data_IF_325040202233
#
_entry.id   IF_325040202233
#
_cell.length_a   1.000
_cell.length_b   1.000
_cell.length_c   1.000
_cell.angle_alpha   90.00
_cell.angle_beta   90.00
_cell.angle_gamma   90.00
#
_symmetry.space_group_name_H-M   'P 1'
#
loop_
_entity.id
_entity.type
_entity.pdbx_description
1 polymer ?
#
# COMPACT_ATOMS: atom_id res chain seq x y z
N UNK A 1 15.04 -41.21 -7.30
CA UNK A 1 13.40 -40.86 -8.32
C UNK A 1 13.61 -40.58 -6.72
N UNK A 2 12.97 -38.62 -6.31
CA UNK A 2 11.88 -38.14 -7.18
C UNK A 2 12.15 -37.12 -7.14
N UNK A 3 12.09 -36.09 -8.29
CA UNK A 3 11.54 -34.93 -8.16
C UNK A 3 11.93 -33.34 -7.55
N UNK A 4 12.86 -33.00 -8.42
CA UNK A 4 13.05 -31.10 -8.89
C UNK A 4 11.77 -30.24 -8.74
N UNK A 5 11.39 -29.65 -7.37
CA UNK A 5 9.98 -28.64 -7.99
C UNK A 5 9.93 -27.63 -8.04
N UNK A 6 9.89 -26.49 -9.02
CA UNK A 6 10.21 -25.29 -9.11
C UNK A 6 9.66 -24.71 -8.56
N UNK A 7 10.51 -23.45 -7.73
CA UNK A 7 9.91 -22.64 -6.91
C UNK A 7 9.23 -21.42 -7.91
N UNK A 8 7.85 -21.16 -8.21
CA UNK A 8 7.76 -20.21 -9.05
C UNK A 8 7.94 -18.62 -8.79
N UNK A 9 8.88 -17.79 -9.29
CA UNK A 9 8.88 -16.66 -9.25
C UNK A 9 7.66 -15.76 -8.21
N UNK A 10 8.05 -15.43 -7.06
CA UNK A 10 7.06 -14.26 -6.67
C UNK A 10 7.02 -13.08 -7.63
N UNK A 11 5.92 -12.78 -7.89
CA UNK A 11 5.30 -11.40 -8.65
C UNK A 11 5.84 -10.46 -7.74
N UNK A 12 5.96 -9.18 -8.62
CA UNK A 12 6.63 -7.81 -7.97
C UNK A 12 5.93 -7.48 -7.01
N UNK A 13 6.88 -6.92 -5.69
CA UNK A 13 5.90 -6.58 -4.92
C UNK A 13 5.70 -5.28 -4.68
N UNK A 14 4.50 -5.26 -4.95
CA UNK A 14 4.04 -4.02 -5.11
C UNK A 14 3.08 -3.83 -3.85
N UNK A 15 3.99 -3.38 -2.44
CA UNK A 15 2.94 -3.08 -1.40
C UNK A 15 3.97 -3.51 -0.54
N UNK A 16 4.11 -2.27 0.77
CA UNK A 16 5.28 -2.25 1.74
C UNK A 16 3.84 -3.26 2.88
N UNK A 17 4.91 -4.71 3.23
CA UNK A 17 4.41 -5.80 3.71
C UNK A 17 4.09 -5.10 5.51
N UNK A 18 3.86 -4.91 5.75
CA UNK A 18 4.27 -4.48 7.78
C UNK A 18 3.42 -5.53 8.52
N UNK A 19 4.29 -6.21 8.85
CA UNK A 19 3.34 -7.06 9.93
C UNK A 19 4.26 -6.56 11.28
N UNK A 20 2.64 -6.24 12.27
CA UNK A 20 3.54 -6.58 13.76
C UNK A 20 2.16 -7.37 14.73
N UNK A 21 2.52 -8.36 14.80
CA UNK A 21 1.65 -9.67 15.80
C UNK A 21 1.52 -10.87 14.46
N UNK A 22 1.67 -11.86 14.09
CA UNK A 22 0.38 -12.75 14.20
C UNK A 22 -0.75 -13.34 13.55
N UNK A 23 -1.06 -12.03 12.67
CA UNK A 23 -2.17 -12.23 11.91
C UNK A 23 -1.90 -12.00 10.90
N UNK A 24 -2.43 -12.20 9.28
CA UNK A 24 -2.23 -12.29 7.88
C UNK A 24 -1.83 -10.47 7.85
N UNK A 25 -0.88 -10.53 7.25
CA UNK A 25 -0.50 -9.05 7.08
C UNK A 25 -1.20 -8.65 5.72
N UNK A 26 -1.52 -7.58 6.55
CA UNK A 26 -2.26 -6.42 5.56
C UNK A 26 -1.98 -5.71 4.61
N UNK A 27 -1.74 -6.06 3.34
CA UNK A 27 -1.35 -5.17 1.93
C UNK A 27 -1.96 -3.70 2.17
N UNK A 28 -1.29 -2.59 2.08
CA UNK A 28 -1.00 -1.53 2.45
C UNK A 28 -0.25 -0.75 1.40
N UNK A 29 -0.49 0.72 1.21
CA UNK A 29 0.35 1.11 -0.03
C UNK A 29 1.17 1.86 1.05
N UNK A 30 2.51 1.52 0.20
CA UNK A 30 3.98 1.69 0.69
C UNK A 30 3.85 2.99 0.98
N UNK A 31 4.36 3.64 2.40
CA UNK A 31 4.46 4.63 2.98
C UNK A 31 5.84 4.80 3.47
N UNK A 32 5.85 6.08 4.46
CA UNK A 32 6.54 6.27 5.77
C UNK A 32 6.12 7.25 6.02
N UNK A 33 6.70 7.73 7.51
CA UNK A 33 6.44 8.66 8.75
C UNK A 33 7.16 9.83 7.91
N UNK A 34 5.95 10.94 8.26
CA UNK A 34 6.70 12.56 8.44
C UNK A 34 6.97 12.55 9.79
N UNK A 35 7.46 13.34 9.94
CA UNK A 35 8.44 13.96 11.22
C UNK A 35 7.08 14.35 12.53
N UNK A 36 5.68 14.19 11.98
CA UNK A 36 4.68 14.73 12.78
C UNK A 36 3.44 13.96 13.24
N UNK A 37 3.53 12.62 13.31
CA UNK A 37 3.33 11.49 13.41
C UNK A 37 2.20 11.00 12.27
N UNK A 38 2.17 11.80 11.19
CA UNK A 38 1.23 10.97 9.73
C UNK A 38 2.46 10.55 9.04
N UNK A 39 1.69 10.40 7.75
CA UNK A 39 2.42 9.14 6.67
C UNK A 39 2.50 9.92 5.03
N UNK A 40 3.31 9.48 4.57
CA UNK A 40 3.28 10.20 3.06
C UNK A 40 3.53 8.84 2.41
N UNK A 41 2.88 8.74 1.34
CA UNK A 41 2.40 7.69 0.34
C UNK A 41 3.00 8.27 -0.49
N UNK A 42 4.06 7.95 -1.55
CA UNK A 42 4.77 8.46 -2.87
C UNK A 42 4.34 7.89 -4.02
N UNK A 43 3.56 7.40 -4.56
CA UNK A 43 3.22 7.21 -6.18
C UNK A 43 3.83 7.24 -7.12
N UNK A 44 4.47 6.11 -7.18
CA UNK A 44 5.54 6.61 -8.64
C UNK A 44 5.18 5.37 -10.23
N UNK A 45 4.62 4.40 -9.43
CA UNK A 45 4.00 3.50 -10.50
C UNK A 45 2.70 3.64 -10.76
N UNK A 46 1.98 3.20 -12.05
CA UNK A 46 1.16 2.84 -12.68
C UNK A 46 0.52 2.21 -11.31
N UNK A 47 -0.63 2.24 -11.27
CA UNK A 47 -1.70 1.69 -10.78
C UNK A 47 -3.23 1.61 -10.72
N UNK A 48 -3.67 -0.17 -10.92
CA UNK A 48 -5.27 0.06 -11.01
C UNK A 48 -5.73 0.94 -10.25
N UNK A 49 -6.93 1.07 -10.37
CA UNK A 49 -7.90 2.04 -9.81
C UNK A 49 -8.84 1.27 -8.79
N UNK A 50 -8.91 -0.07 -9.10
CA UNK A 50 -9.59 -1.05 -8.20
C UNK A 50 -8.48 -1.60 -7.15
N UNK A 51 -7.39 -1.91 -7.79
CA UNK A 51 -6.05 -2.13 -6.61
C UNK A 51 -5.98 -1.29 -5.94
N UNK A 52 -5.77 -0.21 -6.09
CA UNK A 52 -5.71 1.63 -5.53
C UNK A 52 -6.78 1.63 -4.62
N UNK A 53 -8.33 1.72 -4.50
CA UNK A 53 -9.26 1.55 -3.81
C UNK A 53 -8.91 0.60 -2.43
N UNK A 54 -8.97 -0.87 -2.59
CA UNK A 54 -8.68 -1.66 -1.69
C UNK A 54 -7.41 -1.37 -1.07
N UNK A 55 -6.23 -0.99 -1.32
CA UNK A 55 -5.18 -0.84 -0.84
C UNK A 55 -5.11 0.70 0.02
N UNK A 56 -5.68 1.35 -0.44
CA UNK A 56 -6.08 2.98 -0.06
C UNK A 56 -6.90 2.48 1.00
N UNK A 57 -8.22 1.57 0.97
CA UNK A 57 -8.79 1.41 2.67
C UNK A 57 -8.42 0.61 3.45
N UNK A 58 -7.81 -0.07 3.08
CA UNK A 58 -6.67 -1.19 4.26
C UNK A 58 -5.79 -0.35 4.63
N UNK A 59 -4.70 0.44 4.25
CA UNK A 59 -3.88 1.56 4.90
C UNK A 59 -4.81 2.78 5.76
N UNK A 60 -5.79 3.20 5.57
CA UNK A 60 -6.37 4.28 6.13
C UNK A 60 -7.28 3.44 7.63
N UNK A 61 -7.67 1.80 7.20
CA UNK A 61 -7.96 1.57 9.01
C UNK A 61 -6.74 0.99 9.90
N UNK A 62 -5.60 0.76 9.21
CA UNK A 62 -4.28 0.79 9.56
C UNK A 62 -3.55 1.98 10.60
N UNK A 63 -3.58 2.81 9.78
CA UNK A 63 -2.91 4.14 10.36
C UNK A 63 -4.25 4.73 11.29
N UNK A 64 -5.04 4.85 11.25
CA UNK A 64 -6.09 4.95 11.97
C UNK A 64 -5.69 4.30 13.46
N UNK A 65 -5.86 2.87 13.37
CA UNK A 65 -5.83 2.09 14.56
C UNK A 65 -3.84 2.58 15.23
N UNK A 66 -2.86 2.81 14.57
CA UNK A 66 -1.79 3.01 15.16
C UNK A 66 -1.54 4.95 15.24
N UNK A 67 -3.12 5.11 15.11
CA UNK A 67 -3.53 6.85 15.23
C UNK A 67 -2.15 7.92 14.63
N UNK A 68 -1.91 7.38 13.14
CA UNK A 68 -1.63 8.70 12.44
C UNK A 68 -2.24 9.74 12.61
N UNK A 69 -1.73 10.90 12.54
CA UNK A 69 -1.90 12.48 12.99
C UNK A 69 -2.65 12.70 11.33
N UNK A 70 -2.18 12.13 10.04
CA UNK A 70 -2.52 12.86 8.53
C UNK A 70 -1.91 11.72 7.82
N UNK A 71 -2.44 12.18 6.67
CA UNK A 71 -2.31 11.15 5.32
C UNK A 71 -1.87 12.40 4.17
N UNK A 72 -0.75 11.87 3.69
CA UNK A 72 0.13 12.98 2.48
C UNK A 72 -0.13 11.84 1.36
N UNK A 73 -0.99 12.12 0.13
CA UNK A 73 -0.71 11.07 -1.36
C UNK A 73 0.24 11.99 -2.01
N UNK A 74 1.21 12.09 -2.69
CA UNK A 74 1.95 12.14 -3.35
C UNK A 74 1.37 11.78 -4.85
N UNK A 75 0.94 12.31 -5.15
CA UNK A 75 0.29 11.87 -6.85
C UNK A 75 0.59 12.39 -8.36
N UNK A 76 1.36 11.69 -9.19
CA UNK A 76 2.13 12.13 -10.25
C UNK A 76 0.60 12.52 -11.34
N UNK A 77 0.78 13.26 -12.11
CA UNK A 77 -0.32 14.23 -13.03
C UNK A 77 -0.64 12.60 -13.63
N UNK A 78 0.11 11.66 -14.43
CA UNK A 78 -0.17 10.56 -15.05
C UNK A 78 -0.76 9.43 -14.45
N UNK A 79 -1.36 10.10 -13.08
CA UNK A 79 -2.23 8.90 -12.23
C UNK A 79 -3.25 9.56 -11.62
N UNK A 80 -3.63 10.89 -12.29
CA UNK A 80 -5.23 11.52 -12.38
C UNK A 80 -6.10 10.72 -12.31
N UNK A 81 -6.30 9.17 -12.61
CA UNK A 81 -7.51 8.58 -12.44
C UNK A 81 -7.65 8.15 -11.22
N UNK A 82 -6.79 7.98 -10.47
CA UNK A 82 -6.67 7.81 -9.01
C UNK A 82 -7.22 8.76 -7.90
N UNK A 83 -7.57 10.31 -8.53
CA UNK A 83 -7.49 11.25 -7.46
C UNK A 83 -9.54 11.27 -7.01
N UNK A 84 -10.48 10.48 -8.32
CA UNK A 84 -11.63 10.56 -7.71
C UNK A 84 -11.65 9.51 -6.54
N UNK A 85 -11.14 8.41 -6.59
CA UNK A 85 -10.41 7.73 -5.81
C UNK A 85 -10.42 7.82 -4.59
N UNK A 86 -9.54 8.94 -3.83
CA UNK A 86 -8.73 9.20 -3.25
C UNK A 86 -9.28 9.89 -2.28
N UNK A 87 -10.34 10.78 -3.32
CA UNK A 87 -11.52 11.71 -2.41
C UNK A 87 -12.72 11.19 -1.98
N UNK A 88 -13.13 10.27 -2.40
CA UNK A 88 -14.68 9.70 -1.94
C UNK A 88 -14.39 9.23 -0.79
#
# INVERSE_FOLDING_TARGET
>A
VELMSVAASPALPLGDHLCENGFECVEILPSTNDAHGGVIVDLKDPMDPEIFASLLKSSLLQWKKQRKDGVWIKLPIELVNLVEIAVK
#
